data_IF_885724027737
#
_entry.id   IF_885724027737
#
_cell.length_a   1.000
_cell.length_b   1.000
_cell.length_c   1.000
_cell.angle_alpha   90.00
_cell.angle_beta   90.00
_cell.angle_gamma   90.00
#
_symmetry.space_group_name_H-M   'P 1'
#
loop_
_entity.id
_entity.type
_entity.pdbx_description
1 polymer ?
#
# COMPACT_ATOMS: atom_id res chain seq x y z
N UNK A 1 9.72 -20.18 -35.67
CA UNK A 1 9.89 -19.74 -34.18
C UNK A 1 11.42 -19.05 -34.72
N UNK A 2 10.97 -17.81 -34.61
CA UNK A 2 11.98 -16.66 -34.73
C UNK A 2 12.70 -15.82 -33.53
N UNK A 3 13.89 -17.14 -33.11
CA UNK A 3 14.36 -16.63 -31.72
C UNK A 3 14.70 -15.24 -31.74
N UNK A 4 14.27 -13.81 -31.68
CA UNK A 4 14.58 -12.74 -31.50
C UNK A 4 14.46 -12.47 -30.01
N UNK A 5 16.07 -12.82 -29.66
CA UNK A 5 16.63 -12.87 -28.05
C UNK A 5 16.09 -11.32 -27.90
N UNK A 6 15.22 -11.22 -26.87
CA UNK A 6 14.51 -10.05 -26.87
C UNK A 6 15.84 -9.41 -25.82
N UNK A 7 15.96 -7.81 -26.40
CA UNK A 7 17.23 -7.01 -25.74
C UNK A 7 17.21 -7.08 -24.81
N UNK A 8 18.10 -7.35 -23.56
CA UNK A 8 18.31 -7.40 -21.99
C UNK A 8 18.32 -6.04 -21.87
N UNK A 9 17.49 -4.84 -21.76
CA UNK A 9 17.90 -3.69 -20.67
C UNK A 9 18.12 -2.92 -20.22
N UNK A 10 18.60 -2.11 -19.28
CA UNK A 10 18.95 -2.31 -17.72
C UNK A 10 18.22 -2.14 -16.53
N UNK A 11 16.80 -1.22 -17.03
CA UNK A 11 15.70 -1.51 -16.37
C UNK A 11 14.44 -1.64 -16.59
N UNK A 12 13.52 -2.96 -16.72
CA UNK A 12 12.24 -3.74 -16.89
C UNK A 12 11.35 -2.27 -16.45
N UNK A 13 10.33 -1.77 -16.70
CA UNK A 13 9.76 -1.07 -16.00
C UNK A 13 8.19 -1.84 -16.43
N UNK A 14 7.94 -2.06 -14.84
CA UNK A 14 6.21 -2.91 -15.03
C UNK A 14 5.20 -1.87 -14.79
N UNK A 15 4.25 -1.94 -15.24
CA UNK A 15 2.79 -1.36 -15.01
C UNK A 15 1.74 -1.99 -15.47
N UNK A 16 1.00 -2.34 -14.43
CA UNK A 16 -0.14 -3.19 -14.03
C UNK A 16 -1.27 -1.94 -14.83
N UNK A 17 -2.13 -2.63 -15.29
CA UNK A 17 -3.27 -1.13 -16.48
C UNK A 17 -4.56 -2.04 -15.64
N UNK A 18 -5.64 -1.11 -15.63
CA UNK A 18 -6.93 -1.98 -15.86
C UNK A 18 -8.12 -0.49 -15.25
N UNK A 19 -8.83 -0.10 -17.00
CA UNK A 19 -9.78 0.38 -16.85
C UNK A 19 -8.82 1.99 -16.94
N UNK A 20 -7.64 2.19 -17.67
CA UNK A 20 -7.26 3.42 -17.12
C UNK A 20 -7.05 4.29 -18.51
N UNK A 21 -8.19 4.37 -18.96
CA UNK A 21 -8.09 5.17 -20.06
C UNK A 21 -7.96 6.78 -19.92
N UNK A 22 -8.11 7.36 -19.05
CA UNK A 22 -7.86 8.49 -18.90
C UNK A 22 -6.50 8.77 -18.15
N UNK A 23 -5.86 7.81 -18.00
CA UNK A 23 -4.14 8.40 -17.13
C UNK A 23 -3.28 7.34 -17.73
N UNK A 24 -3.45 6.53 -18.56
CA UNK A 24 -2.13 5.48 -19.01
C UNK A 24 -1.52 6.71 -19.79
N UNK A 25 -1.87 7.11 -20.75
CA UNK A 25 -0.92 7.59 -21.85
C UNK A 25 -0.01 8.58 -21.07
N UNK A 26 -0.55 9.95 -20.17
CA UNK A 26 0.14 10.17 -19.07
C UNK A 26 1.22 9.90 -18.85
N UNK A 27 1.37 8.50 -17.99
CA UNK A 27 1.59 7.76 -17.41
C UNK A 27 3.08 7.09 -18.05
N UNK A 28 2.53 6.65 -19.15
CA UNK A 28 3.23 6.12 -19.72
C UNK A 28 4.72 7.36 -20.23
N UNK A 29 4.06 7.93 -20.97
CA UNK A 29 4.91 9.47 -21.55
C UNK A 29 6.08 9.61 -20.49
N UNK A 30 5.90 9.82 -18.71
CA UNK A 30 6.10 9.99 -17.67
C UNK A 30 7.47 8.61 -17.77
N UNK A 31 7.21 8.01 -18.21
CA UNK A 31 8.34 6.85 -18.10
C UNK A 31 9.08 6.88 -19.20
N UNK A 32 8.59 7.42 -20.47
CA UNK A 32 9.25 7.12 -22.09
C UNK A 32 10.57 8.66 -21.60
N UNK A 33 9.76 9.53 -21.09
CA UNK A 33 10.94 10.36 -20.76
C UNK A 33 11.67 10.67 -19.85
N UNK A 34 11.95 9.47 -19.36
CA UNK A 34 13.37 9.25 -18.12
C UNK A 34 14.76 9.57 -18.43
N UNK A 35 15.59 9.79 -17.93
CA UNK A 35 17.20 10.23 -18.16
C UNK A 35 17.55 9.00 -18.70
N UNK A 36 17.36 8.10 -17.87
CA UNK A 36 17.70 6.63 -18.24
C UNK A 36 17.04 5.95 -19.39
N UNK A 37 17.73 6.00 -20.98
CA UNK A 37 16.76 5.33 -21.99
C UNK A 37 17.02 4.32 -22.51
N UNK A 38 17.94 3.05 -21.77
CA UNK A 38 18.35 1.36 -21.58
C UNK A 38 17.08 0.92 -20.67
N UNK A 39 15.16 1.27 -20.68
CA UNK A 39 14.56 0.32 -20.27
C UNK A 39 13.67 -0.35 -21.34
N UNK A 40 12.86 -1.44 -20.62
CA UNK A 40 11.75 -1.94 -21.45
C UNK A 40 10.66 -1.34 -20.85
N UNK A 41 9.45 -1.16 -21.44
CA UNK A 41 8.20 -1.03 -20.56
C UNK A 41 7.31 -2.07 -20.92
N UNK A 42 7.09 -3.08 -19.49
CA UNK A 42 6.38 -3.92 -19.97
C UNK A 42 4.44 -3.25 -19.50
N UNK A 43 3.96 -3.29 -19.92
CA UNK A 43 2.49 -2.94 -19.60
C UNK A 43 1.67 -4.14 -19.85
N UNK A 44 0.99 -4.55 -18.35
CA UNK A 44 0.06 -5.37 -18.61
C UNK A 44 -1.21 -5.08 -18.13
N UNK A 45 -2.55 -5.69 -19.77
CA UNK A 45 -3.60 -4.34 -19.51
C UNK A 45 -4.33 -6.20 -18.97
N UNK A 46 -4.69 -5.64 -17.55
CA UNK A 46 -5.97 -7.06 -16.80
C UNK A 46 -6.95 -6.73 -17.32
N UNK A 47 -7.19 -7.03 -18.92
CA UNK A 47 -8.87 -7.11 -18.95
C UNK A 47 -9.73 -5.91 -19.01
N UNK A 48 -9.03 -5.09 -18.93
CA UNK A 48 -9.66 -3.47 -19.02
C UNK A 48 -10.85 -3.81 -20.55
N UNK A 49 -12.54 -2.68 -19.88
CA UNK A 49 -13.32 -2.89 -20.53
C UNK A 49 -13.75 -1.64 -20.96
N UNK A 50 -12.83 -0.67 -21.35
CA UNK A 50 -13.23 0.54 -21.58
C UNK A 50 -11.66 0.62 -22.61
N UNK A 51 -11.61 2.36 -23.21
CA UNK A 51 -10.41 2.33 -24.55
C UNK A 51 -9.13 2.11 -24.12
N UNK A 52 -8.67 1.46 -23.01
CA UNK A 52 -7.18 1.39 -22.19
C UNK A 52 -6.29 0.46 -23.61
N UNK A 53 -7.05 -0.57 -23.98
CA UNK A 53 -6.33 -1.51 -24.94
C UNK A 53 -5.84 -0.28 -26.10
N UNK A 54 -6.75 0.21 -26.83
CA UNK A 54 -6.85 0.89 -27.86
C UNK A 54 -5.95 2.04 -27.89
N UNK A 55 -5.59 2.96 -26.49
CA UNK A 55 -4.50 3.91 -26.47
C UNK A 55 -3.19 2.57 -26.21
N UNK A 56 -3.02 1.76 -25.49
CA UNK A 56 -1.74 1.04 -25.11
C UNK A 56 -1.17 0.56 -26.86
N UNK A 57 -2.16 -0.07 -27.80
CA UNK A 57 -1.78 -0.03 -29.18
C UNK A 57 -0.79 0.52 -29.84
N UNK A 58 -1.47 2.15 -29.63
CA UNK A 58 -1.08 3.11 -30.41
C UNK A 58 0.43 3.53 -29.90
N UNK A 59 0.06 3.04 -28.59
CA UNK A 59 1.74 3.73 -27.75
C UNK A 59 2.82 2.60 -28.28
N UNK A 60 2.47 1.80 -28.18
CA UNK A 60 3.36 0.34 -28.69
C UNK A 60 3.97 0.33 -29.84
N UNK A 61 3.05 0.92 -31.21
CA UNK A 61 3.03 1.36 -32.38
C UNK A 61 4.15 2.48 -32.49
N UNK A 62 4.24 3.50 -31.77
CA UNK A 62 5.43 4.20 -31.88
C UNK A 62 6.46 4.48 -31.19
N UNK A 63 6.72 3.53 -30.19
CA UNK A 63 7.89 3.23 -29.60
C UNK A 63 8.21 1.52 -28.97
N UNK A 64 9.32 1.02 -29.56
CA UNK A 64 9.29 -0.57 -29.35
C UNK A 64 9.82 -0.51 -28.28
N UNK A 65 10.17 -0.04 -27.09
CA UNK A 65 10.29 -0.29 -25.95
C UNK A 65 8.94 -0.65 -24.87
N UNK A 66 8.27 -0.53 -25.36
CA UNK A 66 6.67 -0.97 -25.23
C UNK A 66 5.84 -2.12 -25.40
N UNK A 67 5.89 -3.01 -24.61
CA UNK A 67 5.27 -4.49 -24.95
C UNK A 67 4.10 -4.65 -24.07
N UNK A 68 3.15 -4.69 -24.31
CA UNK A 68 1.32 -4.86 -24.00
C UNK A 68 1.43 -6.16 -23.88
N UNK A 69 0.94 -6.93 -22.76
CA UNK A 69 0.54 -7.91 -22.39
C UNK A 69 -1.17 -7.49 -21.92
N UNK A 70 -1.89 -8.56 -22.58
CA UNK A 70 -3.29 -8.78 -22.01
C UNK A 70 -3.59 -9.92 -21.28
N UNK A 71 -4.48 -10.02 -20.27
CA UNK A 71 -5.22 -11.25 -19.78
C UNK A 71 -6.29 -10.64 -19.07
N UNK A 72 -6.98 -11.83 -18.86
CA UNK A 72 -8.03 -11.89 -18.26
C UNK A 72 -8.12 -11.22 -17.00
N UNK A 73 -9.27 -10.99 -16.46
CA UNK A 73 -8.94 -9.77 -15.13
C UNK A 73 -8.67 -10.30 -13.98
N UNK A 74 -7.41 -10.49 -13.40
CA UNK A 74 -7.18 -11.68 -12.44
C UNK A 74 -6.68 -10.24 -10.87
N UNK A 75 -6.99 -9.31 -11.51
CA UNK A 75 -6.53 -8.07 -10.61
C UNK A 75 -4.72 -7.71 -10.31
N UNK A 76 -4.37 -7.11 -9.17
CA UNK A 76 -2.93 -6.67 -9.35
C UNK A 76 -1.98 -7.76 -9.06
N UNK A 77 -2.48 -8.37 -8.03
CA UNK A 77 -1.03 -9.41 -7.86
C UNK A 77 -0.97 -10.43 -9.29
N UNK A 78 -2.12 -11.09 -10.34
CA UNK A 78 -2.27 -11.74 -11.03
C UNK A 78 -1.27 -10.97 -12.72
N UNK A 79 -1.76 -9.40 -12.41
CA UNK A 79 -0.98 -8.82 -13.12
C UNK A 79 0.94 -8.04 -13.32
N UNK A 80 1.03 -7.96 -11.99
CA UNK A 80 2.36 -7.51 -11.22
C UNK A 80 3.45 -9.44 -11.47
N UNK A 81 2.47 -10.23 -11.07
CA UNK A 81 3.26 -11.73 -11.80
C UNK A 81 3.47 -11.82 -13.07
N UNK A 82 1.99 -12.15 -14.07
CA UNK A 82 2.62 -12.11 -15.09
C UNK A 82 3.59 -11.22 -15.87
N UNK A 83 3.80 -10.03 -15.71
CA UNK A 83 5.13 -8.84 -16.08
C UNK A 83 6.15 -9.30 -15.53
N UNK A 84 6.09 -10.10 -14.12
CA UNK A 84 7.55 -10.53 -13.34
C UNK A 84 7.92 -11.53 -14.47
N UNK A 85 7.15 -12.59 -15.18
CA UNK A 85 7.72 -13.75 -15.96
C UNK A 85 8.37 -13.67 -17.00
N UNK A 86 7.87 -12.25 -18.13
CA UNK A 86 8.45 -12.15 -18.72
C UNK A 86 9.90 -10.73 -18.34
N UNK A 87 10.22 -10.36 -17.03
CA UNK A 87 11.02 -9.42 -17.11
C UNK A 87 12.64 -10.04 -17.28
N UNK A 88 13.39 -9.60 -17.53
CA UNK A 88 14.59 -10.39 -17.52
C UNK A 88 15.94 -9.23 -17.39
N UNK A 89 15.28 -7.79 -16.76
CA UNK A 89 17.08 -6.59 -17.03
C UNK A 89 17.22 -7.08 -15.40
N UNK A 90 18.23 -6.42 -14.78
CA UNK A 90 18.95 -6.52 -13.37
C UNK A 90 17.83 -6.14 -12.43
N UNK A 91 16.69 -4.82 -13.03
CA UNK A 91 16.26 -4.32 -12.17
C UNK A 91 15.09 -4.48 -12.67
N UNK A 92 13.78 -4.01 -11.58
CA UNK A 92 12.39 -4.22 -12.03
C UNK A 92 11.90 -2.68 -11.58
N UNK A 93 11.85 -1.41 -12.24
CA UNK A 93 10.81 -0.52 -11.36
C UNK A 93 9.12 -0.25 -11.98
N UNK A 94 8.50 -0.51 -10.68
CA UNK A 94 7.06 -1.13 -10.56
C UNK A 94 6.51 0.55 -11.03
N UNK A 95 5.53 1.02 -11.87
CA UNK A 95 4.83 1.99 -12.08
C UNK A 95 3.95 1.86 -12.00
N UNK A 96 2.22 2.84 -11.64
CA UNK A 96 0.91 2.57 -11.53
C UNK A 96 0.56 3.43 -12.91
N UNK A 97 -0.61 2.97 -13.77
CA UNK A 97 -1.16 3.09 -14.60
C UNK A 97 -1.63 4.60 -14.32
N UNK A 98 -1.88 5.79 -13.34
CA UNK A 98 -2.12 6.52 -13.53
C UNK A 98 -1.48 7.14 -12.66
N UNK A 99 -0.10 7.20 -12.00
CA UNK A 99 0.77 8.08 -11.75
C UNK A 99 1.89 8.88 -12.52
N UNK A 100 2.48 9.91 -12.16
CA UNK A 100 3.35 10.51 -12.75
C UNK A 100 5.16 10.46 -12.13
N UNK A 101 5.96 10.18 -13.04
CA UNK A 101 7.50 10.00 -12.86
C UNK A 101 8.27 11.14 -13.47
N UNK A 102 9.14 11.71 -12.14
CA UNK A 102 9.99 12.59 -12.96
C UNK A 102 11.23 12.04 -13.53
N UNK A 103 11.92 13.07 -14.44
CA UNK A 103 12.52 12.42 -15.44
C UNK A 103 13.69 11.84 -14.53
N UNK A 104 14.33 12.09 -13.97
CA UNK A 104 15.33 11.66 -12.99
C UNK A 104 15.21 10.05 -12.24
N UNK A 105 14.14 9.81 -11.97
CA UNK A 105 13.58 8.87 -11.18
C UNK A 105 14.62 7.88 -11.26
N UNK A 106 14.44 7.01 -12.59
CA UNK A 106 15.63 5.78 -12.59
C UNK A 106 16.96 5.86 -12.41
N UNK A 107 17.30 7.12 -13.04
CA UNK A 107 19.27 7.20 -12.76
C UNK A 107 19.02 7.24 -11.07
N UNK A 108 18.41 8.00 -10.53
CA UNK A 108 18.59 8.15 -8.99
C UNK A 108 18.34 6.84 -8.54
N UNK A 109 17.11 5.89 -8.58
CA UNK A 109 17.02 4.70 -7.72
C UNK A 109 18.23 3.35 -8.26
N UNK A 110 18.47 3.80 -9.54
CA UNK A 110 19.68 2.76 -10.18
C UNK A 110 20.83 3.29 -9.52
N UNK A 111 21.70 4.15 -9.47
CA UNK A 111 23.06 4.40 -9.05
C UNK A 111 22.79 4.34 -7.56
N UNK A 112 21.98 4.23 -6.52
CA UNK A 112 21.78 4.15 -5.26
C UNK A 112 21.74 2.42 -5.06
N UNK A 113 20.91 1.92 -5.78
CA UNK A 113 21.03 0.31 -5.75
C UNK A 113 22.65 -0.48 -6.48
N UNK A 114 22.91 0.47 -7.28
CA UNK A 114 24.53 0.13 -7.83
C UNK A 114 25.68 0.39 -7.15
N UNK A 115 25.37 1.45 -5.79
CA UNK A 115 26.45 1.86 -5.10
C UNK A 115 25.82 0.67 -3.89
N UNK A 116 25.15 0.38 -3.20
CA UNK A 116 24.32 -0.14 -1.93
C UNK A 116 23.72 -1.82 -2.30
N UNK A 117 24.96 -2.91 -2.14
CA UNK A 117 25.05 -3.92 -3.12
C UNK A 117 23.85 -5.52 -2.29
N UNK A 118 23.97 -4.32 -0.99
CA UNK A 118 23.17 -4.81 0.40
C UNK A 118 21.58 -5.07 0.52
N UNK A 119 21.22 -3.66 -0.66
CA UNK A 119 19.74 -3.12 -0.65
C UNK A 119 19.43 -3.86 -2.04
N UNK A 120 18.70 -4.22 -2.14
CA UNK A 120 17.66 -5.21 -2.55
C UNK A 120 16.15 -4.95 -3.20
N UNK A 121 15.84 -3.65 -2.79
CA UNK A 121 14.70 -2.63 -3.04
C UNK A 121 14.57 -1.28 -2.42
N UNK A 122 14.33 -0.02 -3.66
CA UNK A 122 14.84 1.01 -3.33
C UNK A 122 13.19 2.07 -3.46
N UNK A 123 12.69 2.71 -2.59
CA UNK A 123 11.33 3.50 -3.10
C UNK A 123 11.81 5.20 -2.95
N UNK A 124 10.93 5.90 -3.30
CA UNK A 124 11.03 7.19 -3.33
C UNK A 124 9.89 8.01 -3.10
N UNK A 125 9.75 9.31 -2.00
CA UNK A 125 8.83 10.46 -1.99
C UNK A 125 8.11 10.61 -3.72
N UNK A 126 6.92 11.42 -3.09
CA UNK A 126 5.73 11.54 -4.03
C UNK A 126 5.29 12.84 -3.61
N UNK A 127 4.89 13.58 -4.95
CA UNK A 127 3.74 14.72 -4.52
C UNK A 127 2.44 13.62 -4.46
N UNK A 128 1.57 14.45 -3.85
CA UNK A 128 0.57 13.82 -4.31
C UNK A 128 -1.03 15.19 -5.04
N UNK A 129 -1.40 14.65 -6.44
CA UNK A 129 -2.18 14.88 -7.33
C UNK A 129 -3.29 14.71 -6.85
N UNK A 130 -4.62 15.65 -7.62
CA UNK A 130 -5.79 15.21 -7.59
C UNK A 130 -6.28 14.35 -8.79
N UNK A 131 -7.49 14.20 -9.13
CA UNK A 131 -7.73 13.29 -10.44
C UNK A 131 -7.96 13.95 -11.57
N UNK A 132 -6.99 14.99 -11.62
CA UNK A 132 -7.00 16.31 -12.65
C UNK A 132 -5.91 16.29 -13.02
N UNK A 133 -4.95 16.15 -11.83
CA UNK A 133 -3.49 16.13 -12.07
C UNK A 133 -2.78 17.61 -11.20
N UNK A 134 -3.79 18.00 -10.50
CA UNK A 134 -3.28 19.44 -9.75
C UNK A 134 -2.97 18.79 -8.28
N UNK A 135 -1.98 19.26 -8.05
CA UNK A 135 -0.97 18.88 -6.80
C UNK A 135 -2.01 19.63 -5.86
N UNK A 136 -2.15 19.10 -4.57
CA UNK A 136 -3.44 18.76 -3.35
C UNK A 136 -2.15 19.60 -2.25
N UNK A 137 -0.76 19.74 -2.35
CA UNK A 137 0.26 20.31 -1.15
C UNK A 137 0.36 19.81 -0.38
N UNK A 138 0.21 18.24 -0.50
CA UNK A 138 0.64 16.98 0.35
C UNK A 138 1.83 16.15 -0.24
N UNK A 139 2.55 15.79 0.08
CA UNK A 139 3.85 15.02 0.01
C UNK A 139 4.25 13.36 0.98
N UNK A 140 4.49 12.94 0.37
CA UNK A 140 5.11 11.72 1.54
C UNK A 140 6.64 12.32 1.40
N UNK A 141 7.12 11.74 3.28
CA UNK A 141 8.37 11.88 4.14
C UNK A 141 8.74 10.76 4.47
N UNK A 142 9.00 10.02 3.33
CA UNK A 142 10.26 8.69 3.96
C UNK A 142 11.62 8.75 3.52
N UNK A 143 12.57 8.12 4.56
CA UNK A 143 13.79 8.59 3.90
C UNK A 143 14.86 7.45 4.94
N UNK A 144 15.53 6.40 4.37
CA UNK A 144 16.62 6.08 5.05
C UNK A 144 16.13 4.85 5.12
N UNK A 145 16.54 3.61 5.65
CA UNK A 145 16.78 2.42 6.04
C UNK A 145 15.39 2.05 6.17
N UNK A 146 14.29 1.04 5.67
CA UNK A 146 13.09 0.55 6.42
C UNK A 146 13.70 -0.34 7.63
N UNK A 147 12.88 -0.17 9.20
CA UNK A 147 13.29 0.13 9.84
C UNK A 147 11.40 -0.68 10.94
N UNK A 148 11.08 -1.78 10.00
CA UNK A 148 9.93 -2.75 10.57
C UNK A 148 10.13 -3.44 11.78
N UNK A 149 9.25 -3.48 13.00
CA UNK A 149 9.03 -4.37 13.81
C UNK A 149 8.00 -5.04 14.09
N UNK A 150 7.93 -6.45 13.69
CA UNK A 150 7.08 -7.76 13.58
C UNK A 150 6.69 -7.46 15.20
N UNK A 151 6.98 -7.21 16.29
CA UNK A 151 6.72 -7.03 17.96
C UNK A 151 6.46 -6.09 18.31
N UNK A 152 6.20 -4.84 17.87
CA UNK A 152 5.34 -3.44 17.73
C UNK A 152 4.27 -3.55 17.94
N UNK A 153 3.21 -2.97 18.73
CA UNK A 153 1.96 -3.12 18.47
C UNK A 153 1.28 -2.20 17.57
N UNK A 154 0.14 -2.17 17.13
CA UNK A 154 -0.21 -3.31 15.72
C UNK A 154 1.57 -3.54 15.49
N UNK A 155 1.97 -4.59 14.28
CA UNK A 155 3.23 -4.77 13.93
C UNK A 155 3.57 -3.23 13.05
N UNK A 156 4.62 -3.22 13.54
CA UNK A 156 5.31 -1.57 12.79
C UNK A 156 5.90 -2.49 11.41
N UNK A 157 4.96 -2.16 9.97
CA UNK A 157 5.34 -3.06 8.73
C UNK A 157 6.28 -1.94 8.17
N UNK A 158 6.64 -2.75 7.39
CA UNK A 158 8.09 -2.00 6.28
C UNK A 158 6.97 -0.89 5.45
N UNK A 159 7.75 -0.08 4.71
CA UNK A 159 7.29 0.65 3.93
C UNK A 159 8.09 1.51 3.09
N UNK A 160 7.95 1.04 1.25
CA UNK A 160 8.47 1.77 0.37
C UNK A 160 6.87 2.15 -0.50
N UNK A 161 6.80 3.32 -0.85
CA UNK A 161 5.87 3.85 -2.15
C UNK A 161 6.02 2.91 -3.41
N UNK A 162 5.05 1.98 -2.98
CA UNK A 162 5.16 0.79 -4.43
C UNK A 162 5.15 1.29 -5.66
N UNK A 163 3.92 1.99 -6.18
CA UNK A 163 3.96 2.92 -7.41
C UNK A 163 5.76 3.35 -7.96
N UNK A 164 6.60 3.61 -6.67
CA UNK A 164 7.79 4.15 -7.01
C UNK A 164 8.43 3.11 -6.47
N UNK A 165 8.58 1.68 -6.61
CA UNK A 165 9.44 0.94 -6.00
C UNK A 165 10.46 0.91 -7.42
N UNK A 166 11.81 0.48 -6.93
CA UNK A 166 12.81 -0.03 -7.53
C UNK A 166 12.97 -1.36 -7.27
N UNK A 167 13.26 -2.52 -7.71
CA UNK A 167 13.80 -3.89 -6.85
C UNK A 167 14.72 -4.19 -7.73
N UNK A 168 15.61 -5.14 -6.99
CA UNK A 168 16.77 -6.74 -7.95
C UNK A 168 15.39 -7.45 -8.76
N UNK A 169 15.47 -8.03 -10.00
CA UNK A 169 15.27 -8.56 -10.22
C UNK A 169 15.19 -10.32 -9.76
N UNK A 170 16.50 -10.37 -9.02
CA UNK A 170 16.66 -12.18 -8.35
C UNK A 170 16.39 -11.74 -7.24
N UNK A 171 16.56 -10.37 -6.01
CA UNK A 171 15.42 -10.78 -4.92
C UNK A 171 14.00 -10.72 -4.79
N UNK A 172 13.22 -10.58 -6.12
CA UNK A 172 11.71 -10.47 -6.11
C UNK A 172 11.45 -11.76 -6.04
N UNK A 173 12.68 -12.56 -7.37
CA UNK A 173 12.08 -14.10 -7.60
C UNK A 173 12.43 -15.34 -6.53
N UNK A 174 13.37 -14.77 -6.00
CA UNK A 174 13.60 -15.20 -4.59
C UNK A 174 12.67 -15.82 -3.61
N UNK A 175 12.18 -14.18 -3.56
CA UNK A 175 11.07 -14.37 -2.36
C UNK A 175 9.69 -14.90 -3.15
N UNK A 176 9.74 -15.29 -4.64
CA UNK A 176 8.45 -16.24 -5.47
C UNK A 176 7.02 -14.59 -6.01
N UNK A 177 7.80 -13.40 -6.18
CA UNK A 177 6.98 -12.76 -6.58
C UNK A 177 6.23 -11.91 -5.60
N UNK A 178 4.92 -11.70 -6.36
CA UNK A 178 3.84 -11.14 -5.52
C UNK A 178 2.91 -12.13 -4.90
N UNK A 179 2.13 -12.34 -3.70
CA UNK A 179 1.36 -13.31 -3.22
C UNK A 179 -0.14 -12.61 -3.17
N UNK A 180 -1.08 -13.14 -3.17
CA UNK A 180 -2.63 -13.17 -3.14
C UNK A 180 -2.93 -12.63 -1.21
N UNK A 181 -2.39 -11.65 -1.26
CA UNK A 181 -2.80 -10.51 0.21
C UNK A 181 -3.06 -9.53 -0.20
N UNK A 182 -4.75 -9.65 0.06
CA UNK A 182 -5.55 -8.82 -0.58
C UNK A 182 -4.93 -7.29 -0.15
N UNK A 183 -5.01 -6.03 -0.29
CA UNK A 183 -5.44 -5.48 -0.31
C UNK A 183 -3.87 -5.26 0.41
N UNK A 184 -2.59 -5.94 0.27
CA UNK A 184 -1.77 -5.58 1.63
C UNK A 184 -0.61 -6.52 0.74
N UNK A 185 -0.89 -6.71 -0.28
CA UNK A 185 0.15 -7.63 -1.33
C UNK A 185 2.08 -6.95 -1.64
N UNK A 186 1.89 -5.77 -1.26
CA UNK A 186 3.14 -5.20 -1.14
C UNK A 186 3.31 -4.96 0.17
N UNK A 187 2.90 -4.93 1.16
CA UNK A 187 3.29 -4.98 2.65
C UNK A 187 4.05 -6.49 2.58
N UNK A 188 2.97 -7.69 2.16
CA UNK A 188 3.74 -8.90 2.50
C UNK A 188 5.19 -8.63 1.48
N UNK A 189 5.50 -8.56 0.12
CA UNK A 189 6.00 -8.65 -0.38
C UNK A 189 7.54 -7.51 0.46
N UNK A 190 7.57 -6.87 1.04
CA UNK A 190 8.43 -6.19 1.82
C UNK A 190 8.60 -7.02 2.66
N UNK A 191 7.64 -7.58 3.87
CA UNK A 191 8.38 -8.57 4.35
C UNK A 191 9.53 -9.42 4.33
N UNK A 192 8.77 -10.09 3.21
CA UNK A 192 9.86 -11.06 2.35
C UNK A 192 10.83 -10.72 1.68
N UNK A 193 11.19 -9.50 1.41
CA UNK A 193 12.45 -8.92 0.52
C UNK A 193 13.28 -8.63 1.99
N UNK A 194 12.70 -8.21 2.78
CA UNK A 194 14.04 -7.94 4.73
C UNK A 194 14.41 -9.52 4.70
N UNK A 195 13.74 -10.43 4.30
CA UNK A 195 14.98 -11.52 4.51
C UNK A 195 16.02 -12.09 3.81
N UNK A 196 16.20 -11.18 2.75
CA UNK A 196 16.79 -11.52 1.21
C UNK A 196 17.81 -10.40 1.27
N UNK A 197 17.89 -9.30 1.19
CA UNK A 197 18.52 -7.90 1.69
C UNK A 197 17.53 -6.87 2.44
N UNK A 198 18.46 -5.12 2.62
CA UNK A 198 17.69 -4.35 3.23
C UNK A 198 17.06 -3.77 1.97
N UNK A 199 15.78 -2.85 2.74
CA UNK A 199 15.33 -1.46 1.83
C UNK A 199 15.49 -0.87 2.43
N UNK A 200 15.45 0.34 1.62
CA UNK A 200 15.88 1.76 1.54
C UNK A 200 14.77 2.63 0.66
N UNK A 201 14.18 4.38 1.98
CA UNK A 201 13.79 4.63 0.93
C UNK A 201 14.67 6.07 0.77
N UNK A 202 14.45 6.33 -0.70
CA UNK A 202 15.45 8.27 -1.10
C UNK A 202 14.70 9.31 -0.59
N UNK A 203 15.30 10.40 -0.33
CA UNK A 203 14.85 11.17 0.21
C UNK A 203 14.30 12.38 -0.59
N UNK A 204 14.61 12.33 -2.30
CA UNK A 204 14.30 13.42 -3.13
C UNK A 204 12.61 12.57 -3.73
N UNK A 205 12.18 13.46 -3.79
CA UNK A 205 10.49 13.19 -4.98
C UNK A 205 11.16 13.09 -6.08
N UNK A 206 10.74 11.65 -6.51
CA UNK A 206 10.70 11.43 -7.52
C UNK A 206 9.45 11.35 -8.83
N UNK A 207 8.28 11.97 -8.24
CA UNK A 207 7.32 12.14 -8.75
C UNK A 207 5.69 12.27 -8.30
N UNK A 208 4.71 11.95 -8.86
CA UNK A 208 3.50 12.58 -8.40
C UNK A 208 2.39 11.35 -8.60
N UNK A 209 1.86 10.99 -6.88
CA UNK A 209 0.72 9.95 -7.00
C UNK A 209 -0.53 10.37 -7.18
N UNK A 210 -1.51 9.82 -7.66
CA UNK A 210 -2.81 10.54 -7.95
C UNK A 210 -3.64 9.86 -6.93
N UNK A 211 -4.82 10.66 -6.57
CA UNK A 211 -5.31 10.18 -5.43
C UNK A 211 -7.07 10.77 -5.90
N UNK A 212 -7.74 9.49 -6.09
CA UNK A 212 -9.17 9.97 -6.27
C UNK A 212 -10.20 8.59 -5.85
N UNK A 213 -11.21 9.20 -6.00
CA UNK A 213 -12.51 8.59 -4.88
C UNK A 213 -12.42 7.08 -5.59
N UNK A 214 -11.98 6.40 -6.61
CA UNK A 214 -11.87 5.47 -6.94
C UNK A 214 -10.39 3.77 -6.86
N UNK A 215 -9.81 4.82 -5.99
CA UNK A 215 -8.48 4.61 -5.73
C UNK A 215 -8.45 3.60 -4.49
N UNK A 216 -8.33 2.07 -4.74
CA UNK A 216 -8.79 0.57 -4.23
C UNK A 216 -8.17 1.32 -2.47
N UNK A 217 -7.49 1.33 -2.45
CA UNK A 217 -7.48 1.85 -0.92
C UNK A 217 -7.94 3.16 0.07
N UNK A 218 -9.11 3.56 -1.03
CA UNK A 218 -9.92 4.70 -0.14
C UNK A 218 -11.53 4.16 -0.46
N UNK A 219 -11.37 3.74 -1.21
CA UNK A 219 -13.03 2.88 -1.63
C UNK A 219 -14.22 2.87 -1.00
N UNK A 220 -13.34 2.30 0.14
CA UNK A 220 -14.58 1.79 1.08
C UNK A 220 -13.67 1.31 2.21
N UNK A 221 -14.97 1.33 3.46
CA UNK A 221 -14.68 0.63 4.70
C UNK A 221 -14.43 -1.01 4.73
N UNK A 222 -14.93 -0.99 3.80
CA UNK A 222 -14.48 -2.94 3.40
C UNK A 222 -13.48 -2.83 3.20
N UNK A 223 -12.59 -2.45 2.05
CA UNK A 223 -11.27 -2.66 1.78
C UNK A 223 -10.29 -2.15 2.75
N UNK A 224 -10.79 -1.26 3.52
CA UNK A 224 -9.68 -0.91 4.91
C UNK A 224 -10.19 -1.92 5.73
N UNK A 225 -11.23 -2.64 6.08
CA UNK A 225 -10.97 -3.90 6.78
C UNK A 225 -10.23 -5.26 6.82
N UNK A 226 -9.93 -5.56 5.02
CA UNK A 226 -9.65 -6.13 4.36
C UNK A 226 -7.80 -5.74 4.56
N UNK A 227 -7.67 -4.65 4.51
CA UNK A 227 -6.05 -3.89 5.00
C UNK A 227 -5.86 -4.41 6.11
N UNK A 228 -6.47 -3.94 6.66
CA UNK A 228 -6.32 -3.56 8.32
C UNK A 228 -5.75 -5.40 8.93
N UNK A 229 -6.58 -6.17 7.95
CA UNK A 229 -6.59 -7.85 8.70
C UNK A 229 -5.34 -8.39 7.65
N UNK A 230 -4.89 -7.67 6.83
CA UNK A 230 -4.21 -8.29 5.43
C UNK A 230 -2.51 -8.34 6.03
N UNK A 231 -2.33 -7.07 6.62
CA UNK A 231 -0.82 -6.32 6.67
C UNK A 231 -0.50 -6.67 7.83
N UNK A 232 -1.32 -6.84 9.05
CA UNK A 232 -1.20 -7.29 9.97
C UNK A 232 -0.72 -8.93 10.05
N UNK A 233 -1.92 -9.99 9.14
CA UNK A 233 -1.47 -11.38 8.66
C UNK A 233 0.14 -11.43 7.70
N UNK A 234 -0.03 -10.23 7.09
CA UNK A 234 1.70 -10.31 6.76
C UNK A 234 2.83 -10.86 7.76
N UNK A 235 2.56 -10.04 8.68
CA UNK A 235 3.59 -9.99 9.52
C UNK A 235 3.01 -10.84 10.58
N UNK A 236 2.53 -11.66 10.86
CA UNK A 236 2.68 -13.08 11.78
C UNK A 236 3.16 -13.81 10.40
N UNK A 237 2.60 -13.73 9.57
CA UNK A 237 3.60 -14.53 8.31
C UNK A 237 5.31 -14.65 8.30
N UNK A 238 5.82 -13.33 8.73
CA UNK A 238 7.15 -13.06 8.68
C UNK A 238 7.64 -13.89 10.05
N UNK A 239 6.99 -13.42 11.22
CA UNK A 239 6.77 -13.96 12.48
C UNK A 239 7.44 -15.87 12.28
N UNK A 240 6.49 -16.25 11.56
CA UNK A 240 6.43 -17.47 11.44
C UNK A 240 7.36 -18.32 10.84
N UNK A 241 8.11 -17.45 9.75
CA UNK A 241 9.23 -17.52 8.61
C UNK A 241 10.30 -17.56 9.42
N UNK A 242 10.69 -16.41 10.83
CA UNK A 242 11.98 -16.16 11.44
C UNK A 242 11.91 -17.43 12.44
N UNK A 243 10.78 -18.21 12.85
CA UNK A 243 10.91 -19.46 13.96
C UNK A 243 10.84 -20.72 13.67
N UNK A 244 10.88 -20.50 11.67
CA UNK A 244 10.96 -22.08 11.60
C UNK A 244 9.10 -22.75 11.22
N UNK A 245 8.12 -22.00 11.00
CA UNK A 245 6.95 -22.72 11.09
C UNK A 245 6.09 -22.87 9.84
N UNK A 246 5.40 -23.27 9.54
CA UNK A 246 5.18 -23.51 8.00
C UNK A 246 4.37 -21.72 7.72
N UNK A 247 4.53 -21.36 7.19
CA UNK A 247 3.71 -20.03 6.48
C UNK A 247 2.33 -20.05 6.18
N UNK A 248 1.57 -19.18 6.21
CA UNK A 248 0.24 -19.03 6.04
C UNK A 248 0.31 -18.97 4.64
N UNK A 249 -0.93 -19.78 4.30
CA UNK A 249 -1.14 -19.83 2.97
C UNK A 249 -1.90 -18.66 2.23
N UNK A 250 -1.16 -18.02 1.38
CA UNK A 250 -2.21 -17.04 0.46
C UNK A 250 -2.54 -17.28 -1.38
N UNK A 251 -3.15 -18.62 -1.17
CA UNK A 251 -3.69 -19.14 -2.16
C UNK A 251 -4.65 -17.93 -3.13
N UNK A 252 -4.63 -18.29 -4.49
CA UNK A 252 -5.83 -17.09 -5.04
C UNK A 252 -7.19 -17.49 -5.10
N UNK A 253 -7.18 -18.14 -4.06
CA UNK A 253 -9.11 -18.72 -3.64
C UNK A 253 -9.85 -17.46 -2.65
N UNK A 254 -8.55 -17.00 -2.08
CA UNK A 254 -8.69 -16.44 -0.79
C UNK A 254 -8.99 -14.74 -1.20
N UNK A 255 -8.97 -14.30 -2.74
CA UNK A 255 -9.45 -13.49 -2.85
C UNK A 255 -11.06 -13.37 -3.23
N UNK A 256 -11.95 -14.44 -3.86
CA UNK A 256 -13.21 -14.67 -3.23
C UNK A 256 -13.83 -14.31 -2.13
N UNK A 257 -13.16 -15.05 -1.03
CA UNK A 257 -13.88 -15.45 -0.03
C UNK A 257 -13.73 -13.87 0.64
N UNK A 258 -12.57 -13.00 0.68
CA UNK A 258 -12.68 -12.00 1.16
C UNK A 258 -13.47 -10.96 0.48
N UNK A 259 -13.69 -10.98 -0.99
CA UNK A 259 -14.79 -10.06 -1.79
C UNK A 259 -16.20 -10.22 -1.08
N UNK A 260 -16.71 -11.41 -0.36
CA UNK A 260 -17.65 -12.04 0.42
C UNK A 260 -17.83 -11.45 1.57
N UNK A 261 -16.40 -11.39 2.43
CA UNK A 261 -16.77 -11.09 3.15
C UNK A 261 -16.65 -9.47 3.80
N UNK A 262 -17.82 -8.76 4.49
CA UNK A 262 -18.19 -7.40 4.42
C UNK A 262 -17.55 -6.89 5.88
N UNK A 263 -18.02 -7.27 6.77
CA UNK A 263 -17.31 -7.27 8.48
C UNK A 263 -16.32 -7.66 8.64
N UNK A 264 -15.74 -6.98 9.96
CA UNK A 264 -14.63 -7.04 9.97
C UNK A 264 -14.21 -8.45 10.80
N UNK A 265 -15.39 -9.12 11.68
CA UNK A 265 -15.93 -10.45 12.22
C UNK A 265 -15.66 -11.63 10.90
N UNK A 266 -16.27 -11.26 10.04
CA UNK A 266 -16.30 -11.98 8.86
C UNK A 266 -14.88 -12.44 8.40
N UNK A 267 -14.11 -11.57 7.98
CA UNK A 267 -12.72 -11.65 7.86
C UNK A 267 -11.71 -12.51 8.78
N UNK A 268 -11.69 -11.53 10.22
CA UNK A 268 -10.94 -12.40 11.25
C UNK A 268 -10.82 -14.17 11.29
N UNK A 269 -12.64 -13.98 11.38
CA UNK A 269 -13.49 -15.94 10.79
C UNK A 269 -12.92 -16.44 9.83
N UNK A 270 -12.81 -15.97 8.70
CA UNK A 270 -12.26 -16.36 7.74
C UNK A 270 -10.38 -17.19 7.28
N UNK A 271 -9.89 -16.03 7.82
CA UNK A 271 -8.49 -16.41 8.01
C UNK A 271 -8.20 -17.15 9.23
N UNK A 272 -8.83 -16.97 10.40
CA UNK A 272 -8.94 -17.62 11.80
C UNK A 272 -8.69 -19.08 11.48
N UNK A 273 -9.12 -19.83 10.68
CA UNK A 273 -8.96 -20.94 10.64
C UNK A 273 -7.59 -21.64 10.20
N UNK A 274 -6.90 -20.81 10.00
CA UNK A 274 -4.87 -20.84 9.84
C UNK A 274 -4.34 -20.25 10.84
N UNK A 275 -4.89 -20.20 12.08
CA UNK A 275 -4.25 -19.90 12.81
C UNK A 275 -4.22 -20.03 14.22
N UNK A 276 -3.18 -20.42 15.41
CA UNK A 276 -3.12 -20.17 16.53
C UNK A 276 -4.17 -19.78 17.12
N UNK A 277 -4.35 -20.54 18.42
CA UNK A 277 -5.40 -19.59 19.41
C UNK A 277 -4.94 -17.80 19.58
N UNK A 278 -3.32 -18.24 19.88
CA UNK A 278 -3.03 -17.01 20.48
C UNK A 278 -2.57 -15.97 19.37
N UNK A 279 -1.97 -16.53 18.04
CA UNK A 279 -2.00 -15.73 16.88
C UNK A 279 -3.59 -15.21 16.21
N UNK A 280 -4.33 -15.86 16.82
CA UNK A 280 -5.59 -14.92 16.06
C UNK A 280 -6.03 -13.76 17.22
N UNK A 281 -5.70 -14.44 18.44
CA UNK A 281 -6.39 -13.18 19.82
C UNK A 281 -5.45 -11.91 19.30
N UNK A 282 -3.98 -11.92 19.41
CA UNK A 282 -3.24 -11.10 18.18
C UNK A 282 -3.39 -10.24 17.15
N UNK A 283 -4.03 -10.91 16.03
CA UNK A 283 -4.94 -10.04 14.94
C UNK A 283 -5.87 -10.17 15.13
N UNK A 284 -6.64 -10.24 16.21
CA UNK A 284 -7.91 -9.57 16.28
C UNK A 284 -7.65 -7.77 16.45
N UNK A 285 -6.72 -7.84 18.05
CA UNK A 285 -6.62 -6.73 18.51
C UNK A 285 -5.43 -5.66 17.62
N UNK A 286 -4.64 -6.63 16.91
CA UNK A 286 -3.70 -5.71 16.17
C UNK A 286 -4.59 -5.31 14.52
N UNK A 287 -5.52 -6.17 13.99
CA UNK A 287 -6.03 -5.30 13.45
C UNK A 287 -6.91 -4.27 13.59
N UNK A 288 -7.53 -4.77 14.66
CA UNK A 288 -8.34 -3.35 15.37
C UNK A 288 -7.65 -2.31 15.51
N UNK A 289 -6.46 -1.88 16.06
CA UNK A 289 -6.20 -1.12 15.89
C UNK A 289 -5.29 -0.16 14.82
N UNK A 290 -4.83 -1.56 13.45
CA UNK A 290 -4.92 -0.89 12.86
C UNK A 290 -5.54 0.06 11.85
N UNK A 291 -6.71 -1.03 12.07
CA UNK A 291 -7.79 -0.01 11.20
C UNK A 291 -8.46 1.07 11.81
N UNK A 292 -8.24 1.48 13.01
CA UNK A 292 -8.35 2.77 14.17
C UNK A 292 -7.10 3.81 13.23
N UNK A 293 -6.10 3.22 12.51
CA UNK A 293 -4.73 3.64 12.08
C UNK A 293 -5.26 4.24 11.02
N UNK A 294 -5.99 3.41 10.09
CA UNK A 294 -6.26 3.84 8.69
C UNK A 294 -7.46 4.99 8.97
N UNK A 295 -7.97 4.96 9.45
CA UNK A 295 -9.20 5.97 10.00
C UNK A 295 -8.80 7.91 10.19
N UNK A 296 -7.67 7.78 10.37
CA UNK A 296 -6.84 8.62 11.13
C UNK A 296 -6.96 9.78 9.31
N UNK A 297 -6.40 8.93 8.72
CA UNK A 297 -6.29 9.61 6.99
C UNK A 297 -6.97 8.92 5.97
N UNK A 298 -8.01 8.08 6.08
CA UNK A 298 -8.90 7.34 5.06
C UNK A 298 -10.51 8.35 6.11
N UNK A 299 -10.99 8.24 4.60
CA UNK A 299 -12.57 8.55 5.16
C UNK A 299 -13.47 7.91 5.48
N UNK A 300 -13.11 6.44 6.13
CA UNK A 300 -13.90 5.37 6.69
C UNK A 300 -14.40 5.72 8.03
N UNK A 301 -15.80 5.36 7.92
CA UNK A 301 -16.77 5.94 9.35
C UNK A 301 -16.46 3.81 9.53
N UNK A 302 -16.34 3.44 11.03
CA UNK A 302 -17.00 2.27 11.17
C UNK A 302 -18.27 2.11 11.86
N UNK A 303 -18.66 0.82 11.29
CA UNK A 303 -20.30 0.77 12.07
C UNK A 303 -20.05 0.19 13.58
N UNK A 304 -21.43 -0.22 13.73
CA UNK A 304 -21.39 -0.41 15.39
C UNK A 304 -21.08 -1.66 15.26
N UNK A 305 -21.01 -3.13 14.87
CA UNK A 305 -19.86 -4.08 15.01
C UNK A 305 -18.83 -3.67 14.88
N UNK A 306 -18.08 -3.34 14.30
CA UNK A 306 -16.59 -2.83 14.09
C UNK A 306 -16.32 -2.10 15.14
N UNK A 307 -17.10 -1.29 15.93
CA UNK A 307 -16.77 -0.11 17.25
C UNK A 307 -16.43 -1.12 18.46
N UNK A 308 -17.87 -2.15 18.62
CA UNK A 308 -17.99 -3.20 19.87
C UNK A 308 -16.84 -3.96 19.47
N UNK A 309 -16.57 -4.88 18.48
CA UNK A 309 -14.98 -5.58 18.73
C UNK A 309 -14.36 -4.76 18.59
N UNK A 310 -13.19 -3.85 18.42
CA UNK A 310 -12.73 -3.09 18.34
C UNK A 310 -12.43 -2.20 19.95
N UNK A 311 -13.59 -2.43 20.60
CA UNK A 311 -13.87 -2.25 21.59
C UNK A 311 -13.67 -3.26 22.86
N UNK A 312 -14.05 -4.26 22.37
CA UNK A 312 -13.54 -5.55 23.10
C UNK A 312 -11.81 -5.77 22.91
N UNK A 313 -11.62 -6.39 21.77
CA UNK A 313 -10.52 -6.86 21.24
C UNK A 313 -9.13 -5.97 21.85
N UNK A 314 -9.06 -5.05 21.50
CA UNK A 314 -8.35 -3.54 22.38
C UNK A 314 -8.39 -3.39 23.82
N UNK A 315 -9.50 -4.36 24.57
CA UNK A 315 -9.61 -4.26 26.25
C UNK A 315 -9.22 -5.44 26.71
N UNK A 316 -9.03 -5.95 25.84
CA UNK A 316 -8.33 -7.44 26.39
C UNK A 316 -6.72 -7.92 26.36
N UNK A 317 -6.42 -6.83 25.73
CA UNK A 317 -4.69 -6.81 25.83
C UNK A 317 -4.01 -5.76 26.30
N UNK A 318 -3.03 -6.95 27.20
CA UNK A 318 -1.96 -5.77 28.23
C UNK A 318 -0.92 -5.33 27.08
N UNK A 319 -1.02 -3.76 26.72
CA UNK A 319 -0.10 -3.49 26.38
C UNK A 319 0.70 -2.19 27.02
N UNK A 320 2.09 -2.33 26.46
CA UNK A 320 2.89 -1.34 26.58
C UNK A 320 2.26 -0.15 26.82
N UNK A 321 2.96 1.05 27.65
CA UNK A 321 2.41 2.02 28.05
C UNK A 321 2.34 3.20 27.23
N UNK A 322 3.43 2.58 26.05
CA UNK A 322 3.28 3.58 24.85
C UNK A 322 2.37 2.93 23.88
N UNK A 323 2.68 2.02 23.73
CA UNK A 323 0.77 1.33 22.86
C UNK A 323 -0.79 1.90 23.37
N UNK A 324 -0.29 1.53 24.55
CA UNK A 324 -1.53 2.25 25.51
C UNK A 324 -2.16 3.22 25.01
N UNK A 325 -1.03 4.50 25.20
CA UNK A 325 -1.31 6.50 24.60
C UNK A 325 -1.87 6.49 23.20
N UNK A 326 -1.18 5.40 22.30
CA UNK A 326 -1.62 5.42 21.07
C UNK A 326 -3.02 4.79 20.47
N UNK A 327 -3.18 3.79 20.85
CA UNK A 327 -4.29 3.09 21.00
C UNK A 327 -5.76 4.19 22.13
N UNK A 328 -4.92 4.64 23.18
CA UNK A 328 -5.99 5.07 23.79
C UNK A 328 -6.72 6.70 22.56
N UNK A 329 -5.50 7.65 22.37
CA UNK A 329 -5.46 8.01 21.40
C UNK A 329 -6.24 7.98 19.88
N UNK A 330 -6.25 7.44 19.46
CA UNK A 330 -7.01 6.31 17.88
C UNK A 330 -8.58 6.54 18.39
N UNK A 331 -8.53 5.94 19.87
CA UNK A 331 -10.09 5.33 20.01
C UNK A 331 -10.57 6.88 20.62
N UNK A 332 -10.22 7.72 20.94
CA UNK A 332 -10.61 8.61 21.71
C UNK A 332 -11.14 9.51 20.17
N UNK A 333 -10.42 9.81 19.55
CA UNK A 333 -10.78 10.76 18.26
C UNK A 333 -11.47 10.03 17.36
N UNK A 334 -11.40 8.72 16.92
CA UNK A 334 -12.60 7.99 16.47
C UNK A 334 -13.73 8.16 16.76
N UNK A 335 -14.22 8.07 18.52
CA UNK A 335 -15.47 8.24 19.22
C UNK A 335 -15.63 9.92 18.82
N UNK A 336 -14.58 11.05 18.87
CA UNK A 336 -15.03 12.16 19.12
C UNK A 336 -16.16 12.56 17.68
N UNK A 337 -15.51 11.64 16.28
CA UNK A 337 -15.62 12.04 14.95
C UNK A 337 -17.10 11.13 15.05
N UNK A 338 -17.22 10.41 15.66
CA UNK A 338 -18.64 9.59 15.51
C UNK A 338 -20.11 10.18 16.33
N UNK A 339 -19.20 10.67 17.65
CA UNK A 339 -20.06 12.12 18.21
C UNK A 339 -20.51 12.97 17.62
N UNK A 340 -19.32 13.73 16.68
CA UNK A 340 -19.78 14.92 15.60
C UNK A 340 -21.21 14.61 14.53
N UNK A 341 -21.07 13.15 14.32
CA UNK A 341 -21.88 12.61 13.38
C UNK A 341 -23.40 11.97 13.72
N UNK A 342 -23.05 12.34 15.25
CA UNK A 342 -24.59 11.69 16.09
C UNK A 342 -24.46 10.22 16.24
N UNK A 343 -23.67 9.54 16.04
CA UNK A 343 -23.50 8.19 16.24
C UNK A 343 -22.97 7.48 17.79
N UNK A 344 -24.06 8.24 18.68
CA UNK A 344 -23.62 7.91 19.83
C UNK A 344 -22.74 7.03 20.74
N UNK A 345 -24.05 5.48 20.53
CA UNK A 345 -24.03 4.12 20.50
C UNK A 345 -22.32 3.70 20.58
N UNK A 346 -22.01 4.06 19.07
CA UNK A 346 -21.10 3.36 18.16
C UNK A 346 -19.84 3.94 18.37
N UNK A 347 -20.05 5.32 19.09
CA UNK A 347 -18.79 5.63 20.08
C UNK A 347 -18.39 5.49 21.27
N UNK A 348 -19.35 5.11 21.78
CA UNK A 348 -19.42 4.38 23.53
C UNK A 348 -18.91 3.11 23.22
N UNK A 349 -19.22 2.43 22.05
CA UNK A 349 -19.26 0.70 21.98
C UNK A 349 -17.75 0.66 22.09
N UNK A 350 -16.69 1.41 21.47
CA UNK A 350 -15.31 1.81 21.16
C UNK A 350 -14.56 1.89 22.60
N UNK A 351 -15.39 2.13 23.89
CA UNK A 351 -14.72 1.94 25.18
C UNK A 351 -14.00 3.05 25.16
N UNK A 352 -14.29 4.86 24.84
CA UNK A 352 -13.11 5.24 25.28
C UNK A 352 -13.34 6.17 26.19
N UNK A 353 -11.99 5.78 27.23
CA UNK A 353 -11.97 6.80 28.01
C UNK A 353 -12.09 8.65 28.19
N UNK A 354 -13.08 9.04 29.06
CA UNK A 354 -13.56 9.85 28.94
C UNK A 354 -12.64 11.47 28.62
N UNK A 355 -11.64 11.29 29.60
CA UNK A 355 -10.22 11.77 29.35
C UNK A 355 -9.50 12.00 27.85
N UNK A 356 -9.67 10.90 27.34
CA UNK A 356 -9.33 10.58 25.58
C UNK A 356 -10.05 11.23 24.58
N UNK A 357 -11.17 11.25 25.21
CA UNK A 357 -11.99 12.03 24.12
C UNK A 357 -11.94 13.76 24.77
N UNK A 358 -11.71 13.94 26.11
CA UNK A 358 -11.08 15.17 26.05
C UNK A 358 -10.20 15.83 25.34
N UNK A 359 -8.84 15.16 25.04
CA UNK A 359 -8.09 15.07 24.71
C UNK A 359 -7.88 15.62 23.21
N UNK A 360 -8.84 14.64 22.61
CA UNK A 360 -9.30 14.79 21.21
C UNK A 360 -9.71 15.84 20.62
N UNK A 361 -11.08 16.58 21.63
CA UNK A 361 -11.29 17.89 21.66
C UNK A 361 -10.60 18.90 21.30
N UNK A 362 -9.40 19.04 22.71
CA UNK A 362 -8.25 19.79 22.46
C UNK A 362 -7.51 19.74 21.40
N UNK A 363 -7.28 19.05 20.93
CA UNK A 363 -6.09 18.41 19.79
C UNK A 363 -6.76 19.12 18.59
N UNK A 364 -8.29 18.85 18.36
CA UNK A 364 -8.89 19.24 16.96
C UNK A 364 -8.57 21.44 17.21
N UNK A 365 -9.41 21.45 18.45
CA UNK A 365 -9.37 22.74 18.46
C UNK A 365 -7.79 23.66 18.37
N UNK A 366 -6.41 23.03 18.60
CA UNK A 366 -5.35 23.40 18.50
C UNK A 366 -5.26 23.85 16.76
N UNK A 367 -5.45 22.23 16.06
CA UNK A 367 -5.43 22.50 14.59
C UNK A 367 -6.13 23.26 13.83
N UNK A 368 -7.35 23.75 14.20
CA UNK A 368 -8.28 24.65 14.20
C UNK A 368 -7.75 26.05 13.98
N UNK A 369 -7.06 26.77 15.03
CA UNK A 369 -6.25 28.01 15.18
C UNK A 369 -5.25 27.69 14.61
N UNK A 370 -4.41 26.83 14.69
CA UNK A 370 -3.20 26.91 13.45
C UNK A 370 -3.43 27.27 12.47
N UNK A 371 -4.57 26.34 11.38
CA UNK A 371 -5.32 26.14 10.12
C UNK A 371 -5.57 28.06 10.13
N UNK A 372 -6.07 28.28 11.13
CA UNK A 372 -6.86 30.09 10.89
C UNK A 372 -6.12 31.28 10.77
N UNK A 373 -4.97 30.63 11.67
CA UNK A 373 -3.55 31.96 11.75
C UNK A 373 -2.57 31.53 10.90
N UNK A 374 -2.61 30.70 9.93
CA UNK A 374 -2.08 30.33 8.19
C UNK A 374 -2.67 31.06 7.57
N UNK A 375 -3.94 31.20 7.31
CA UNK A 375 -5.17 31.72 6.72
C UNK A 375 -4.84 33.20 6.64
N UNK A 376 -4.78 33.88 7.76
CA UNK A 376 -4.83 35.36 7.98
C UNK A 376 -3.05 35.77 7.75
N UNK A 377 -2.04 35.04 7.88
CA UNK A 377 -0.99 35.03 7.46
C UNK A 377 -0.67 35.24 5.65
N UNK A 378 -1.77 34.97 5.16
CA UNK A 378 -1.29 35.00 3.74
C UNK A 378 -2.03 35.97 2.73
N UNK A 379 -2.82 36.70 4.00
CA UNK A 379 -3.80 37.87 2.76
C UNK A 379 -3.15 39.24 3.86
N UNK A 380 -1.60 39.22 4.48
CA UNK A 380 -1.68 40.14 4.50
C UNK A 380 0.19 40.23 3.94
#
# INVERSE_FOLDING_TARGET
MDGTSLRVAQIDVLIPAYNAETTIEAAVASIQSQTIRDIRIIIVNDGSTDRTQDILNKIAEADERVHVLTTSNGGIVSALNAGLEICNAEFVARHDADDLAYPNRFEAQLNFLQNEKDCVAVGSNIRHIDQYGKLIGTQSRLYGDVRPDPDWFPSKEPYLMHPFLMVRLDAIRKVGGYRYVVHAEDTDLYWRLLGVGRLHNLRDIHGEYRIHSGSISSASIVNGRVAAVASQLAAISYKRRLQGVPDIDFSPGLRTDYERAKTLSNILELVGQSLSPDELSYLKAAASAKLLSLMEYRPYIPDHQDCALIGEALGQVAFSTQNMREISRLKGKTALRLLKLGRLSDAFALQPSVENIARAVVSNLKKSLFKRNRSTALTN
#
